data_IF_798109117829
#
_entry.id   IF_798109117829
#
_cell.length_a   1.000
_cell.length_b   1.000
_cell.length_c   1.000
_cell.angle_alpha   90.00
_cell.angle_beta   90.00
_cell.angle_gamma   90.00
#
_symmetry.space_group_name_H-M   'P 1'
#
loop_
_entity.id
_entity.type
_entity.pdbx_description
1 polymer ?
#
# COMPACT_ATOMS: atom_id res chain seq x y z
N UNK A 1 -10.16 -16.51 11.85
CA UNK A 1 -8.80 -15.85 11.43
C UNK A 1 -8.58 -14.94 10.38
N UNK A 2 -8.01 -16.35 9.44
CA UNK A 2 -8.09 -15.98 7.85
C UNK A 2 -8.72 -15.67 6.85
N UNK A 3 -9.57 -16.57 6.81
CA UNK A 3 -10.94 -16.73 6.18
C UNK A 3 -11.58 -15.31 6.28
N UNK A 4 -12.15 -14.92 8.04
CA UNK A 4 -13.15 -13.78 8.22
C UNK A 4 -12.58 -12.47 7.74
N UNK A 5 -10.81 -12.16 7.98
CA UNK A 5 -10.39 -11.29 7.42
C UNK A 5 -10.42 -11.06 5.35
N UNK A 6 -9.97 -12.37 5.14
CA UNK A 6 -10.17 -12.16 3.61
C UNK A 6 -12.38 -11.63 3.30
N UNK A 7 -13.15 -12.30 3.82
CA UNK A 7 -14.38 -11.71 3.49
C UNK A 7 -15.09 -10.60 4.16
N UNK A 8 -14.28 -9.92 5.20
CA UNK A 8 -14.48 -8.81 5.22
C UNK A 8 -13.64 -7.45 4.49
N UNK A 9 -12.69 -7.89 4.07
CA UNK A 9 -11.66 -7.40 2.82
C UNK A 9 -12.60 -7.24 1.27
N UNK A 10 -13.15 -8.75 1.12
CA UNK A 10 -14.18 -8.66 -0.09
C UNK A 10 -15.88 -8.08 0.10
N UNK A 11 -15.93 -7.72 1.66
CA UNK A 11 -17.35 -6.77 1.71
C UNK A 11 -16.91 -5.54 0.85
N UNK A 12 -15.73 -5.25 1.84
CA UNK A 12 -15.65 -4.20 2.00
C UNK A 12 -15.52 -3.47 0.46
N UNK A 13 -14.67 -4.29 -0.44
CA UNK A 13 -14.13 -3.75 -1.77
C UNK A 13 -15.62 -3.87 -2.26
N UNK A 14 -16.72 -4.66 -2.18
CA UNK A 14 -17.91 -4.79 -2.74
C UNK A 14 -18.77 -3.10 -2.43
N UNK A 15 -19.04 -3.62 -1.36
CA UNK A 15 -19.08 -1.93 -0.32
C UNK A 15 -18.84 -0.30 -1.43
N UNK A 16 -17.42 -0.34 -1.61
CA UNK A 16 -16.70 0.63 -2.07
C UNK A 16 -16.78 0.84 -3.86
N UNK A 17 -16.91 -0.46 -4.20
CA UNK A 17 -17.06 -0.81 -5.57
C UNK A 17 -18.28 -0.42 -6.37
N UNK A 18 -19.26 -0.72 -5.85
CA UNK A 18 -20.96 0.22 -5.44
C UNK A 18 -20.80 1.11 -5.24
N UNK A 19 -20.31 1.56 -4.19
CA UNK A 19 -20.67 3.57 -4.40
C UNK A 19 -19.83 4.14 -5.20
N UNK A 20 -18.99 3.39 -6.03
CA UNK A 20 -18.07 4.24 -7.30
C UNK A 20 -19.29 4.05 -8.07
N UNK A 21 -20.12 2.76 -8.42
CA UNK A 21 -20.61 3.08 -9.56
C UNK A 21 -22.46 3.88 -9.64
N UNK A 22 -22.32 4.07 -8.16
CA UNK A 22 -24.09 4.97 -7.37
C UNK A 22 -23.81 6.13 -7.77
N UNK A 23 -22.38 6.21 -7.79
CA UNK A 23 -21.72 8.06 -8.16
C UNK A 23 -22.08 8.76 -9.69
N UNK A 24 -22.75 9.84 -9.92
CA UNK A 24 -23.24 9.89 -10.95
C UNK A 24 -21.91 10.31 -11.57
N UNK A 25 -21.62 10.40 -13.20
CA UNK A 25 -20.99 11.01 -14.09
C UNK A 25 -19.83 11.62 -14.10
N UNK A 26 -20.27 12.72 -13.67
CA UNK A 26 -19.39 13.75 -13.30
C UNK A 26 -18.56 14.45 -11.65
N UNK A 27 -18.63 13.04 -11.15
CA UNK A 27 -18.71 12.85 -9.50
C UNK A 27 -16.83 13.67 -9.39
N UNK A 28 -16.05 12.98 -9.94
CA UNK A 28 -14.64 14.19 -10.14
C UNK A 28 -14.77 15.58 -10.28
N UNK A 29 -15.97 16.16 -10.74
CA UNK A 29 -16.25 17.48 -10.53
C UNK A 29 -17.22 18.10 -9.90
N UNK A 30 -17.92 16.96 -9.41
CA UNK A 30 -19.04 17.88 -8.24
C UNK A 30 -18.70 17.21 -6.53
N UNK A 31 -18.13 15.92 -6.72
CA UNK A 31 -18.29 15.35 -5.59
C UNK A 31 -17.10 14.41 -5.28
N UNK A 32 -15.78 15.62 -5.37
CA UNK A 32 -14.30 15.14 -5.70
C UNK A 32 -13.67 14.69 -4.38
N UNK A 33 -14.04 14.87 -2.98
CA UNK A 33 -13.53 14.64 -1.96
C UNK A 33 -13.82 12.74 -1.74
N UNK A 34 -15.58 12.69 -2.20
CA UNK A 34 -16.20 11.57 -1.78
C UNK A 34 -15.46 10.52 -3.21
N UNK A 35 -15.52 10.95 -4.11
CA UNK A 35 -14.59 10.30 -5.38
C UNK A 35 -13.34 9.61 -5.16
N UNK A 36 -12.45 10.33 -4.13
CA UNK A 36 -11.26 10.15 -3.48
C UNK A 36 -10.99 9.13 -2.87
N UNK A 37 -12.26 9.46 -1.70
CA UNK A 37 -11.86 8.67 -0.77
C UNK A 37 -12.47 6.81 -1.12
N UNK A 38 -13.38 7.08 -1.96
CA UNK A 38 -14.03 5.88 -2.40
C UNK A 38 -12.96 4.74 -2.82
N UNK A 39 -12.34 5.67 -4.33
CA UNK A 39 -11.39 4.96 -4.83
C UNK A 39 -10.50 4.39 -3.86
N UNK A 40 -9.50 5.32 -3.22
CA UNK A 40 -8.73 5.15 -2.39
C UNK A 40 -9.21 3.72 -1.55
N UNK A 41 -10.53 3.49 -0.41
CA UNK A 41 -10.65 2.73 -0.09
C UNK A 41 -10.77 1.69 -0.54
N UNK A 42 -11.22 1.47 -1.96
CA UNK A 42 -11.46 0.46 -2.66
C UNK A 42 -10.08 -0.33 -3.37
N UNK A 43 -9.10 0.50 -3.66
CA UNK A 43 -7.91 0.06 -4.09
C UNK A 43 -7.53 -0.67 -2.71
N UNK A 44 -7.12 -0.20 -1.74
CA UNK A 44 -7.02 -0.42 -0.04
C UNK A 44 -7.35 -2.32 -0.19
N UNK A 45 -8.57 -2.14 -0.15
CA UNK A 45 -9.50 -3.51 -0.20
C UNK A 45 -9.41 -4.37 -1.04
N UNK A 46 -9.07 -4.25 -2.57
CA UNK A 46 -8.59 -5.14 -3.47
C UNK A 46 -7.07 -5.65 -3.19
N UNK A 47 -6.52 -4.86 -2.50
CA UNK A 47 -4.62 -5.30 -2.12
C UNK A 47 -4.85 -6.23 -1.34
N UNK A 48 -5.91 -5.98 -0.39
CA UNK A 48 -6.36 -7.12 0.75
C UNK A 48 -6.53 -8.21 0.49
N UNK A 49 -7.41 -8.23 -0.59
CA UNK A 49 -7.87 -9.40 -1.50
C UNK A 49 -6.90 -10.04 -2.42
N UNK A 50 -5.99 -9.68 -2.50
CA UNK A 50 -4.84 -9.88 -3.57
C UNK A 50 -5.08 -9.63 -4.96
N UNK A 51 -5.68 -8.85 -4.95
CA UNK A 51 -6.85 -8.28 -6.43
C UNK A 51 -5.62 -7.07 -7.04
N UNK A 52 -4.42 -7.43 -7.42
CA UNK A 52 -3.31 -6.60 -7.80
C UNK A 52 -3.84 -5.90 -9.23
N UNK A 53 -4.81 -6.62 -9.96
CA UNK A 53 -4.76 -5.90 -11.07
C UNK A 53 -6.21 -4.91 -11.27
N UNK A 54 -7.01 -5.03 -10.11
CA UNK A 54 -7.77 -4.02 -9.84
C UNK A 54 -7.36 -2.67 -8.86
N UNK A 55 -6.27 -2.98 -8.20
CA UNK A 55 -5.61 -2.24 -7.39
C UNK A 55 -4.80 -0.94 -8.50
N UNK A 56 -3.99 -1.86 -9.74
CA UNK A 56 -3.76 -0.86 -10.37
C UNK A 56 -4.56 0.13 -11.48
N UNK A 57 -5.55 -0.68 -11.89
CA UNK A 57 -7.03 0.10 -12.62
C UNK A 57 -7.39 1.25 -11.99
N UNK A 58 -7.72 1.27 -10.63
CA UNK A 58 -8.43 1.71 -9.92
C UNK A 58 -7.41 3.07 -9.50
N UNK A 59 -6.28 2.69 -8.91
CA UNK A 59 -4.94 3.79 -8.54
C UNK A 59 -4.59 4.71 -10.06
N UNK A 60 -4.62 4.18 -10.89
CA UNK A 60 -4.55 4.82 -12.34
C UNK A 60 -5.91 6.24 -12.54
N UNK A 61 -6.45 5.88 -12.46
CA UNK A 61 -7.78 6.72 -11.99
C UNK A 61 -7.76 7.49 -11.11
N UNK A 62 -7.09 7.49 -9.69
CA UNK A 62 -7.00 8.33 -8.95
C UNK A 62 -5.69 9.41 -9.27
N UNK A 63 -4.38 8.94 -9.73
CA UNK A 63 -3.80 9.46 -10.51
C UNK A 63 -3.98 10.49 -11.17
N UNK A 64 -4.58 10.12 -12.27
CA UNK A 64 -5.43 10.90 -13.35
C UNK A 64 -6.27 11.90 -13.00
N UNK A 65 -7.05 11.51 -11.67
CA UNK A 65 -7.79 12.57 -11.69
C UNK A 65 -7.62 13.57 -10.07
N UNK A 66 -6.77 13.12 -9.66
CA UNK A 66 -6.25 13.66 -8.34
C UNK A 66 -6.19 15.46 -8.76
N UNK A 67 -6.24 16.19 -8.26
CA UNK A 67 -5.80 17.76 -8.08
C UNK A 67 -4.08 18.10 -7.69
N UNK A 68 -4.06 17.32 -6.39
CA UNK A 68 -2.48 17.82 -6.03
C UNK A 68 -2.20 16.57 -5.86
N UNK A 69 -0.84 16.29 -5.81
CA UNK A 69 0.07 15.35 -5.84
C UNK A 69 0.14 14.72 -4.30
N UNK A 70 -0.40 15.48 -3.25
CA UNK A 70 -0.81 15.03 -2.09
C UNK A 70 -1.92 14.07 -1.88
N UNK A 71 -2.79 14.44 -2.79
CA UNK A 71 -4.17 13.41 -3.54
C UNK A 71 -4.16 12.16 -3.67
N UNK A 72 -2.68 11.68 -4.32
CA UNK A 72 -2.13 10.78 -5.14
C UNK A 72 -1.34 9.97 -4.06
N UNK A 73 -0.83 10.50 -3.11
CA UNK A 73 -0.09 9.51 -2.30
C UNK A 73 -0.74 7.96 -1.53
N UNK A 74 -2.06 8.65 -1.26
CA UNK A 74 -2.66 6.59 -1.03
C UNK A 74 -2.32 5.66 -1.86
N UNK A 75 -2.67 6.13 -3.18
CA UNK A 75 -2.82 5.49 -4.70
C UNK A 75 -1.21 5.16 -4.66
N UNK A 76 -0.39 6.12 -5.13
CA UNK A 76 1.19 5.67 -4.61
C UNK A 76 1.13 4.29 -3.47
N UNK A 77 1.26 4.82 -2.79
CA UNK A 77 1.49 3.74 -1.71
C UNK A 77 1.30 2.53 -1.52
N UNK A 78 -0.30 2.27 -2.02
CA UNK A 78 -0.70 0.69 -2.56
C UNK A 78 -0.05 0.10 -3.50
N UNK A 79 0.15 1.37 -4.69
CA UNK A 79 0.90 1.06 -5.66
C UNK A 79 2.38 0.07 -5.89
N UNK A 80 3.24 0.54 -4.23
CA UNK A 80 4.57 0.50 -3.88
C UNK A 80 4.42 -0.66 -3.01
N UNK A 81 3.33 -1.31 -2.02
CA UNK A 81 2.90 -2.45 -1.45
C UNK A 81 2.21 -3.53 -2.59
N UNK A 82 1.40 -3.26 -3.61
CA UNK A 82 1.09 -4.22 -4.51
C UNK A 82 2.75 -4.80 -4.77
N UNK A 83 3.34 -3.91 -5.78
CA UNK A 83 4.69 -4.14 -6.43
C UNK A 83 5.92 -5.18 -5.00
N UNK A 84 5.87 -5.00 -4.08
CA UNK A 84 6.34 -5.81 -3.17
C UNK A 84 5.46 -7.14 -3.09
N UNK A 85 4.29 -6.78 -2.77
CA UNK A 85 3.52 -8.33 -2.92
C UNK A 85 3.76 -8.94 -4.48
N UNK A 86 4.10 -8.65 -5.38
CA UNK A 86 4.60 -8.94 -6.26
C UNK A 86 5.90 -9.20 -6.67
N UNK A 87 6.54 -9.23 -5.76
CA UNK A 87 8.18 -9.47 -5.58
C UNK A 87 9.08 -8.33 -6.52
N UNK A 88 8.40 -7.43 -7.38
CA UNK A 88 9.28 -6.35 -7.95
C UNK A 88 9.98 -5.73 -7.05
N UNK A 89 10.62 -5.84 -5.69
CA UNK A 89 11.50 -4.97 -5.22
C UNK A 89 11.86 -4.10 -5.48
N UNK A 90 12.51 -4.13 -7.00
CA UNK A 90 13.32 -3.03 -7.04
C UNK A 90 12.28 -2.36 -7.92
N UNK A 91 11.30 -2.20 -8.66
CA UNK A 91 10.48 -1.37 -9.16
C UNK A 91 9.40 -0.40 -7.50
N UNK A 92 9.39 -1.29 -6.56
CA UNK A 92 8.67 -0.98 -5.63
C UNK A 92 9.71 0.41 -5.00
N UNK A 93 10.97 -0.22 -4.18
CA UNK A 93 12.30 1.00 -4.27
C UNK A 93 12.25 2.12 -5.13
N UNK A 94 12.27 2.17 -6.53
CA UNK A 94 12.21 3.27 -7.31
C UNK A 94 11.47 4.42 -7.08
N UNK A 95 9.73 3.30 -7.26
CA UNK A 95 8.48 4.33 -7.07
C UNK A 95 8.83 5.11 -5.86
N UNK A 96 9.24 4.61 -4.77
CA UNK A 96 9.19 5.14 -3.21
C UNK A 96 10.47 5.92 -3.01
N UNK A 97 11.46 6.02 -3.87
CA UNK A 97 12.31 6.91 -4.13
C UNK A 97 12.24 8.17 -4.23
N UNK A 98 11.17 7.94 -5.83
CA UNK A 98 10.97 9.09 -6.87
C UNK A 98 9.24 9.65 -6.18
N UNK A 99 8.61 9.56 -5.19
CA UNK A 99 7.89 10.01 -4.11
C UNK A 99 7.98 10.88 -3.61
N UNK A 100 9.63 10.31 -2.81
CA UNK A 100 9.92 11.19 -1.55
C UNK A 100 10.92 12.23 -2.19
N UNK A 101 11.49 12.09 -3.29
CA UNK A 101 12.39 13.63 -4.18
C UNK A 101 10.87 14.42 -4.30
N UNK A 102 9.89 13.89 -5.06
CA UNK A 102 9.22 14.76 -5.35
C UNK A 102 8.45 15.37 -3.84
N UNK A 103 8.69 14.99 -3.00
CA UNK A 103 8.09 15.43 -1.34
C UNK A 103 9.21 16.36 -1.06
N UNK A 104 10.24 16.69 -1.93
CA UNK A 104 11.55 17.10 -1.39
C UNK A 104 12.29 16.89 -0.38
N UNK A 105 12.41 15.81 -0.60
CA UNK A 105 13.59 14.76 0.41
C UNK A 105 14.40 14.49 -0.69
N UNK A 106 15.28 14.85 -0.70
CA UNK A 106 16.52 14.69 -1.40
C UNK A 106 16.95 13.67 -1.00
N UNK A 107 16.77 12.64 -1.68
CA UNK A 107 17.55 11.41 -1.11
C UNK A 107 18.30 11.04 -2.45
N UNK A 108 19.71 11.41 -2.52
CA UNK A 108 20.65 11.32 -3.27
C UNK A 108 20.88 10.09 -3.46
N UNK A 109 20.70 9.63 -4.42
CA UNK A 109 21.01 7.76 -4.69
C UNK A 109 22.43 7.50 -4.51
N UNK A 110 22.88 8.93 -4.21
CA UNK A 110 24.76 8.72 -4.18
C UNK A 110 25.15 8.30 -2.55
N UNK A 111 23.95 8.53 -2.03
CA UNK A 111 24.06 7.96 -0.24
C UNK A 111 23.65 6.69 -0.09
N UNK A 112 22.77 6.07 -1.04
CA UNK A 112 21.87 4.98 -0.45
C UNK A 112 23.00 3.71 -1.46
N UNK A 113 23.76 3.63 -0.76
CA UNK A 113 24.64 2.72 -1.05
C UNK A 113 23.70 1.39 -1.05
N UNK A 114 23.15 0.89 -2.40
CA UNK A 114 22.37 -0.49 -2.67
C UNK A 114 22.84 -1.17 -2.24
N UNK A 115 24.10 -1.63 -1.95
CA UNK A 115 24.52 -2.87 -1.42
C UNK A 115 24.19 -2.87 0.41
N UNK A 116 24.52 -1.69 0.85
CA UNK A 116 24.19 -1.41 2.45
C UNK A 116 22.63 -2.05 2.65
N UNK A 117 21.70 -1.49 2.14
CA UNK A 117 19.93 -2.08 2.00
C UNK A 117 19.74 -3.03 1.73
N UNK A 118 20.47 -3.65 0.25
CA UNK A 118 20.25 -5.38 -0.18
C UNK A 118 21.06 -6.23 1.10
N UNK A 119 22.49 -5.54 1.72
CA UNK A 119 22.83 -6.55 2.98
C UNK A 119 22.15 -6.19 4.00
N UNK A 120 21.51 -5.15 4.49
CA UNK A 120 20.80 -5.14 5.95
C UNK A 120 19.33 -6.01 5.46
N UNK A 121 18.75 -5.73 3.64
CA UNK A 121 17.83 -6.85 4.00
C UNK A 121 18.05 -8.39 3.89
N UNK A 122 19.32 -8.52 3.62
CA UNK A 122 20.07 -10.31 3.73
C UNK A 122 20.24 -10.33 4.47
N UNK A 123 20.83 -9.57 5.59
CA UNK A 123 20.91 -9.96 7.05
C UNK A 123 19.50 -10.26 8.00
N UNK A 124 18.68 -9.39 7.54
CA UNK A 124 17.62 -9.78 8.02
C UNK A 124 16.65 -10.95 7.39
N UNK A 125 16.97 -11.33 6.24
CA UNK A 125 16.24 -12.23 5.94
C UNK A 125 16.96 -13.65 6.44
N UNK A 126 18.56 -13.53 6.22
CA UNK A 126 19.25 -14.82 6.89
C UNK A 126 19.11 -14.88 8.68
N UNK A 127 18.66 -13.75 9.14
CA UNK A 127 18.25 -13.94 10.66
C UNK A 127 17.00 -14.52 10.79
N UNK A 128 16.03 -14.48 9.78
CA UNK A 128 14.58 -15.05 9.88
C UNK A 128 14.83 -16.71 9.24
N UNK A 129 15.73 -16.88 8.28
CA UNK A 129 16.15 -18.32 7.80
C UNK A 129 16.75 -19.43 9.37
N UNK A 130 17.32 -18.43 9.80
CA UNK A 130 18.14 -19.03 10.85
C UNK A 130 17.96 -19.24 12.02
N UNK A 131 16.35 -18.50 12.30
CA UNK A 131 15.91 -17.97 13.98
C UNK A 131 14.74 -19.18 14.37
N UNK A 132 15.40 -20.19 15.02
CA UNK A 132 14.99 -21.08 16.01
C UNK A 132 13.06 -20.84 16.20
N UNK A 133 12.37 -21.42 16.74
CA UNK A 133 10.90 -21.28 17.14
C UNK A 133 10.25 -20.90 18.39
N UNK A 134 12.03 -21.50 19.11
CA UNK A 134 12.02 -20.56 20.65
C UNK A 134 12.43 -19.24 20.41
N UNK A 135 12.90 -18.53 20.01
CA UNK A 135 13.46 -16.70 19.80
C UNK A 135 12.30 -15.99 19.57
N UNK A 136 11.34 -16.96 18.04
CA UNK A 136 9.96 -16.37 17.67
C UNK A 136 8.76 -15.49 19.08
N UNK A 137 9.48 -16.94 20.10
CA UNK A 137 8.49 -16.47 21.24
C UNK A 137 8.76 -15.82 22.43
N UNK A 138 10.02 -14.96 22.03
CA UNK A 138 10.75 -13.95 23.22
C UNK A 138 10.62 -12.56 22.74
N UNK A 139 10.17 -12.53 20.67
CA UNK A 139 9.63 -11.09 20.88
C UNK A 139 8.56 -11.04 21.80
N UNK A 140 8.84 -9.63 22.01
CA UNK A 140 7.59 -8.77 22.94
C UNK A 140 6.57 -8.53 21.77
N UNK A 141 5.56 -9.83 21.78
CA UNK A 141 4.06 -9.34 21.51
C UNK A 141 3.50 -7.83 21.38
N UNK A 142 3.02 -7.31 20.71
CA UNK A 142 2.82 -5.95 20.89
C UNK A 142 1.19 -5.90 21.89
N UNK A 143 1.33 -5.81 22.64
CA UNK A 143 0.39 -5.80 23.98
C UNK A 143 -0.50 -4.68 23.53
N UNK A 144 -1.72 -5.09 22.89
CA UNK A 144 -2.33 -3.85 22.93
C UNK A 144 -2.83 -3.69 24.75
N UNK A 145 -2.20 -2.44 25.06
CA UNK A 145 -2.99 -2.57 26.34
C UNK A 145 -3.69 -1.32 25.84
N UNK A 146 -4.70 -2.17 26.78
CA UNK A 146 -6.05 -1.44 27.19
C UNK A 146 -6.27 0.40 26.70
N UNK A 147 -7.86 -0.15 26.09
CA UNK A 147 -8.67 0.84 26.51
C UNK A 147 -10.15 0.60 26.14
N UNK A 148 -10.73 0.05 27.02
CA UNK A 148 -11.77 -0.10 27.92
C UNK A 148 -12.98 0.13 26.77
#
# INVERSE_FOLDING_TARGET
GKAMSLSIFSSSASYFGTGIRLLSRDHWGNNYDLSLHLHNYYADAEYCNGNFSQVKRVTKVVLEKSRTFYDQLRAYLVLVKTLGAETKLHEAIEMGIGILTHLGHNLSSESFDHSAINNSFNEIKASFENMTYREFSSLKIMEDSDAL
#
